data_IF_466789703088
#
_entry.id   IF_466789703088
#
_cell.length_a   1.000
_cell.length_b   1.000
_cell.length_c   1.000
_cell.angle_alpha   90.00
_cell.angle_beta   90.00
_cell.angle_gamma   90.00
#
_symmetry.space_group_name_H-M   'P 1'
#
loop_
_entity.id
_entity.type
_entity.pdbx_description
1 polymer ?
#
# COMPACT_ATOMS: atom_id res chain seq x y z
N UNK A 1 4.99 40.64 16.22
CA UNK A 1 4.58 40.44 15.01
C UNK A 1 3.83 38.77 15.46
N UNK A 2 2.31 38.45 15.37
CA UNK A 2 1.79 37.71 15.35
C UNK A 2 1.21 37.33 13.71
N UNK A 3 1.84 36.12 13.49
CA UNK A 3 1.58 35.67 12.14
C UNK A 3 0.62 34.87 12.40
N UNK A 4 -0.78 35.49 12.18
CA UNK A 4 -1.78 34.74 12.62
C UNK A 4 -2.41 34.58 10.79
N UNK A 5 -1.82 33.05 10.08
CA UNK A 5 -2.69 32.97 8.97
C UNK A 5 -2.49 31.44 8.99
N UNK A 6 -3.03 30.68 9.24
CA UNK A 6 -3.10 29.47 8.85
C UNK A 6 -5.54 29.50 9.29
N UNK A 7 -5.64 29.90 7.56
CA UNK A 7 -7.00 29.37 7.55
C UNK A 7 -7.14 28.10 7.80
N UNK A 8 -7.80 27.50 8.27
CA UNK A 8 -8.32 26.32 8.96
C UNK A 8 -9.75 26.07 7.39
N UNK A 9 -8.71 25.11 6.31
CA UNK A 9 -9.35 24.77 5.24
C UNK A 9 -9.54 23.44 4.71
N UNK A 10 -10.50 22.71 4.46
CA UNK A 10 -10.98 21.45 4.82
C UNK A 10 -10.17 20.48 3.30
N UNK A 11 -9.19 20.05 3.61
CA UNK A 11 -8.85 18.92 2.13
C UNK A 11 -9.34 17.85 2.70
N UNK A 12 -9.42 17.38 1.10
CA UNK A 12 -9.75 15.92 0.70
C UNK A 12 -8.92 15.07 0.30
N UNK A 13 -8.70 13.99 0.46
CA UNK A 13 -7.48 13.20 0.12
C UNK A 13 -8.18 11.84 -0.89
N UNK A 14 -8.19 12.12 -2.02
CA UNK A 14 -8.76 10.69 -3.12
C UNK A 14 -7.63 9.77 -3.35
N UNK A 15 -7.49 8.59 -2.72
CA UNK A 15 -6.92 7.73 -3.31
C UNK A 15 -7.53 6.62 -3.94
N UNK A 16 -6.84 6.19 -4.88
CA UNK A 16 -7.08 4.35 -5.39
C UNK A 16 -6.01 3.60 -5.79
N UNK A 17 -6.04 2.75 -5.35
CA UNK A 17 -4.96 1.56 -5.24
C UNK A 17 -4.96 0.35 -4.81
N UNK A 18 -4.09 -0.02 -4.22
CA UNK A 18 -3.69 -1.34 -2.69
C UNK A 18 -3.30 -0.19 -1.90
N UNK A 19 -4.12 -0.79 -0.40
CA UNK A 19 -3.57 -0.15 0.88
C UNK A 19 -2.07 -0.30 0.92
N UNK A 20 -0.95 0.53 1.22
CA UNK A 20 0.29 0.21 1.79
C UNK A 20 -0.32 -0.29 3.10
N UNK A 21 -0.04 -1.62 3.64
CA UNK A 21 -0.11 -2.13 5.06
C UNK A 21 1.40 -2.44 6.16
N UNK A 22 2.42 -2.58 5.29
CA UNK A 22 3.64 -2.85 6.12
C UNK A 22 4.73 -3.04 5.24
N UNK A 23 5.98 -2.33 5.56
CA UNK A 23 7.43 -2.84 4.56
C UNK A 23 8.54 -3.19 5.59
N UNK A 24 9.20 -4.12 4.67
CA UNK A 24 10.23 -4.82 5.30
C UNK A 24 11.35 -3.99 5.12
N UNK A 25 12.52 -4.50 5.77
CA UNK A 25 13.93 -4.30 5.30
C UNK A 25 14.51 -5.20 4.09
N UNK A 26 13.42 -6.98 3.86
CA UNK A 26 14.22 -7.51 3.04
C UNK A 26 12.85 -7.51 2.13
N UNK A 27 13.47 -7.81 0.33
CA UNK A 27 12.57 -7.57 -0.49
C UNK A 27 11.77 -9.10 -0.12
N UNK A 28 10.52 -9.25 -0.29
CA UNK A 28 9.23 -10.42 -0.06
C UNK A 28 9.47 -11.17 -1.35
N UNK A 29 9.69 -10.73 -2.89
CA UNK A 29 9.61 -11.46 -4.06
C UNK A 29 10.78 -12.17 -3.99
N UNK A 30 12.27 -11.33 -3.73
CA UNK A 30 13.47 -12.18 -3.44
C UNK A 30 13.23 -13.10 -2.82
N UNK A 31 12.49 -13.56 -1.60
CA UNK A 31 12.56 -14.61 -0.39
C UNK A 31 11.70 -15.74 -1.16
N UNK A 32 10.63 -14.87 -2.28
CA UNK A 32 9.52 -15.94 -2.54
C UNK A 32 10.31 -16.72 -3.71
N UNK A 33 11.30 -16.31 -4.27
CA UNK A 33 12.30 -16.94 -5.44
C UNK A 33 13.23 -17.87 -4.66
N UNK A 34 13.23 -17.75 -3.15
CA UNK A 34 14.74 -18.96 -2.42
C UNK A 34 15.86 -17.99 -2.75
N UNK A 35 15.91 -16.88 -3.62
CA UNK A 35 17.24 -15.49 -3.15
C UNK A 35 17.30 -15.17 -1.82
N UNK A 36 18.58 -15.30 -1.47
CA UNK A 36 18.93 -14.59 -0.36
C UNK A 36 19.36 -12.93 -0.11
N UNK A 37 18.90 -12.22 0.87
CA UNK A 37 18.91 -10.99 0.87
C UNK A 37 19.60 -10.02 0.00
N UNK A 38 20.71 -10.42 -0.23
CA UNK A 38 22.02 -10.06 -0.75
C UNK A 38 22.15 -10.53 -2.29
N UNK A 39 21.00 -10.93 -2.98
CA UNK A 39 21.10 -11.02 -3.86
C UNK A 39 19.58 -11.11 -4.84
N UNK A 40 18.84 -10.15 -4.35
CA UNK A 40 17.89 -9.34 -4.38
C UNK A 40 17.30 -9.16 -6.06
N UNK A 41 18.91 -8.03 -6.70
CA UNK A 41 18.79 -7.88 -8.04
C UNK A 41 17.78 -7.54 -8.49
N UNK A 42 16.70 -6.59 -7.70
CA UNK A 42 15.63 -5.85 -7.93
C UNK A 42 14.76 -6.85 -9.20
N UNK A 43 14.89 -8.17 -8.69
CA UNK A 43 13.78 -9.12 -9.33
C UNK A 43 12.43 -8.94 -9.38
N UNK A 44 11.82 -8.21 -7.91
CA UNK A 44 10.51 -7.69 -8.45
C UNK A 44 10.04 -7.09 -9.32
N UNK A 45 10.98 -6.73 -10.56
CA UNK A 45 10.77 -5.57 -11.43
C UNK A 45 9.88 -6.65 -12.19
N UNK A 46 10.33 -7.91 -12.05
CA UNK A 46 9.49 -8.64 -13.02
C UNK A 46 8.26 -8.87 -12.70
N UNK A 47 7.53 -8.74 -11.86
CA UNK A 47 6.07 -8.42 -11.05
C UNK A 47 5.89 -7.43 -11.27
N UNK A 48 5.11 -6.59 -12.09
CA UNK A 48 4.74 -5.31 -11.84
C UNK A 48 3.71 -5.02 -11.27
N UNK A 49 2.94 -5.96 -11.34
CA UNK A 49 1.47 -6.03 -10.57
C UNK A 49 1.79 -6.63 -9.25
N UNK A 50 2.83 -7.08 -8.73
CA UNK A 50 3.23 -7.30 -7.76
C UNK A 50 2.68 -9.14 -7.80
N UNK A 51 2.83 -10.04 -6.45
CA UNK A 51 2.43 -11.32 -6.31
C UNK A 51 1.73 -11.16 -5.64
N UNK A 52 0.85 -11.52 -5.71
CA UNK A 52 -0.49 -12.56 -5.26
C UNK A 52 -0.05 -13.36 -3.44
N UNK A 53 -0.63 -13.52 -2.95
CA UNK A 53 -0.65 -14.05 -1.49
C UNK A 53 -2.19 -14.66 -1.33
N UNK A 54 -1.77 -15.85 -1.17
CA UNK A 54 -3.43 -16.74 -0.88
C UNK A 54 -3.23 -17.04 0.27
N UNK A 55 -4.06 -17.13 1.23
CA UNK A 55 -4.13 -18.00 2.48
C UNK A 55 -4.24 -19.30 2.39
N UNK A 56 -4.39 -20.40 3.11
CA UNK A 56 -4.25 -21.65 3.21
C UNK A 56 -5.67 -22.14 2.59
N UNK A 57 -7.04 -21.55 2.47
CA UNK A 57 -7.89 -21.74 2.15
C UNK A 57 -8.32 -20.83 0.55
N UNK A 58 -6.71 -20.63 0.07
CA UNK A 58 -6.72 -20.31 -1.44
C UNK A 58 -7.19 -18.48 -1.87
N UNK A 59 -7.57 -17.97 -0.82
CA UNK A 59 -8.28 -16.63 -0.79
C UNK A 59 -7.25 -15.77 -0.92
N UNK A 60 -6.91 -14.74 -1.57
CA UNK A 60 -6.49 -13.59 -2.15
C UNK A 60 -6.58 -12.53 -0.54
N UNK A 61 -5.13 -12.61 0.19
CA UNK A 61 -4.91 -11.47 1.08
C UNK A 61 -4.21 -10.77 0.90
N UNK A 62 -3.14 -10.45 0.51
CA UNK A 62 -1.73 -9.48 0.13
C UNK A 62 -1.61 -9.68 -1.39
N UNK A 63 -0.85 -8.50 -2.01
CA UNK A 63 -0.15 -8.37 -2.60
C UNK A 63 1.20 -7.81 -2.37
N UNK A 64 2.23 -8.51 -2.59
CA UNK A 64 3.54 -8.17 -2.28
C UNK A 64 4.78 -7.32 -3.42
N UNK A 65 4.65 -6.26 -3.25
CA UNK A 65 5.53 -5.77 -4.76
C UNK A 65 7.05 -5.32 -3.86
N UNK A 66 7.86 -5.85 -3.96
CA UNK A 66 9.37 -5.86 -3.07
C UNK A 66 9.51 -6.11 -1.74
N UNK A 67 9.75 -5.03 -1.09
CA UNK A 67 9.68 -5.03 0.12
C UNK A 67 8.30 -4.60 0.78
N UNK A 68 7.28 -4.04 0.23
CA UNK A 68 5.86 -3.88 0.22
C UNK A 68 5.18 -4.99 0.43
N UNK A 69 4.07 -4.70 1.56
CA UNK A 69 3.23 -5.42 2.18
C UNK A 69 1.46 -5.01 1.45
N UNK A 70 0.82 -5.10 0.99
CA UNK A 70 -0.36 -4.20 0.18
C UNK A 70 -1.73 -5.08 0.53
N UNK A 71 -2.74 -4.28 0.50
CA UNK A 71 -3.93 -5.13 0.42
C UNK A 71 -4.74 -6.13 -0.73
N UNK A 72 -4.82 -7.05 -0.83
CA UNK A 72 -5.44 -8.41 -1.43
C UNK A 72 -5.92 -7.33 -2.83
N UNK A 73 -6.70 -6.31 -2.40
CA UNK A 73 -7.66 -5.99 -3.65
C UNK A 73 -7.39 -4.28 -3.53
N UNK A 74 -7.86 -3.81 -5.03
CA UNK A 74 -7.45 -2.13 -5.16
C UNK A 74 -9.03 -1.59 -4.37
N UNK A 75 -8.65 -0.52 -3.40
CA UNK A 75 -9.65 0.67 -2.89
C UNK A 75 -9.44 1.92 -3.42
N UNK A 76 -11.00 2.42 -3.32
CA UNK A 76 -10.87 3.50 -3.43
C UNK A 76 -11.62 4.53 -2.74
N UNK A 77 -10.83 5.10 -1.95
CA UNK A 77 -11.40 6.38 -0.51
C UNK A 77 -12.52 7.39 -1.05
N UNK A 78 -12.48 7.56 -2.01
CA UNK A 78 -13.28 8.52 -3.13
C UNK A 78 -14.76 8.19 -2.56
N UNK A 79 -15.00 7.08 -2.45
CA UNK A 79 -16.88 6.52 -2.06
C UNK A 79 -16.39 6.51 -0.40
N UNK A 80 -15.72 6.35 0.15
CA UNK A 80 -15.82 6.83 2.13
C UNK A 80 -15.47 8.44 2.19
N UNK A 81 -15.19 9.50 1.06
CA UNK A 81 -15.60 10.63 1.52
C UNK A 81 -16.93 11.32 2.66
N UNK A 82 -17.85 10.22 2.40
CA UNK A 82 -19.00 10.77 3.08
C UNK A 82 -18.83 10.54 4.60
N UNK A 83 -17.90 9.98 5.03
CA UNK A 83 -17.32 9.31 6.61
C UNK A 83 -16.68 10.46 7.24
N UNK A 84 -15.88 11.60 6.53
CA UNK A 84 -14.89 12.64 6.99
C UNK A 84 -15.46 13.70 6.44
N UNK A 85 -16.47 14.05 5.84
CA UNK A 85 -16.73 15.51 6.13
C UNK A 85 -17.64 15.54 7.47
N UNK A 86 -16.99 16.73 8.08
CA UNK A 86 -17.26 16.82 9.34
C UNK A 86 -18.53 17.17 9.27
N UNK A 87 -19.18 16.75 10.41
CA UNK A 87 -20.33 17.25 11.20
C UNK A 87 -20.55 18.45 11.29
N UNK A 88 -21.45 19.09 10.47
CA UNK A 88 -21.97 20.39 10.99
C UNK A 88 -23.00 20.43 11.60
#
# INVERSE_FOLDING_TARGET
>A
MSWAFATSFEVEVLSYGHLPLAYSARCFTARSEDRPKDECETCCIKYPNGRNVLSQENQQVFVLNGIQTMSGYVYNLGNEAGIHAGTG
#
